data_IF_411556032228
#
_entry.id   IF_411556032228
#
_cell.length_a   1.000
_cell.length_b   1.000
_cell.length_c   1.000
_cell.angle_alpha   90.00
_cell.angle_beta   90.00
_cell.angle_gamma   90.00
#
_symmetry.space_group_name_H-M   'P 1'
#
loop_
_entity.id
_entity.type
_entity.pdbx_description
1 polymer ?
#
# COMPACT_ATOMS: atom_id res chain seq x y z
N UNK A 1 8.40 -13.69 20.29
CA UNK A 1 7.37 -12.72 19.28
C UNK A 1 8.09 -11.36 18.71
N UNK A 2 9.26 -11.02 19.02
CA UNK A 2 9.81 -9.86 18.13
C UNK A 2 10.60 -10.15 17.09
N UNK A 3 11.28 -11.43 16.65
CA UNK A 3 11.67 -12.41 15.72
C UNK A 3 10.10 -12.38 14.64
N UNK A 4 9.38 -12.40 14.67
CA UNK A 4 8.44 -12.95 13.99
C UNK A 4 7.85 -11.73 13.23
N UNK A 5 7.93 -10.56 14.10
CA UNK A 5 7.20 -9.23 13.53
C UNK A 5 8.32 -8.62 13.08
N UNK A 6 9.78 -8.86 12.99
CA UNK A 6 10.08 -8.47 11.76
C UNK A 6 10.12 -9.04 10.54
N UNK A 7 9.91 -9.89 10.65
CA UNK A 7 9.71 -11.05 9.57
C UNK A 7 8.50 -10.19 8.72
N UNK A 8 7.14 -9.76 9.21
CA UNK A 8 6.58 -10.15 8.77
C UNK A 8 6.67 -8.43 7.98
N UNK A 9 7.41 -7.71 8.24
CA UNK A 9 7.89 -6.31 8.06
C UNK A 9 8.42 -6.22 6.89
N UNK A 10 9.60 -7.56 6.66
CA UNK A 10 10.43 -7.68 6.01
C UNK A 10 9.71 -8.14 4.49
N UNK A 11 8.84 -8.81 5.08
CA UNK A 11 8.02 -9.20 3.93
C UNK A 11 7.33 -8.30 2.92
N UNK A 12 6.39 -7.57 3.74
CA UNK A 12 5.90 -6.24 3.49
C UNK A 12 6.54 -5.26 2.80
N UNK A 13 7.91 -5.09 3.14
CA UNK A 13 8.86 -4.20 2.38
C UNK A 13 9.27 -5.21 1.29
N UNK A 14 9.49 -6.23 0.92
CA UNK A 14 10.21 -7.10 -0.22
C UNK A 14 9.09 -6.66 -1.41
N UNK A 15 7.33 -6.94 -0.83
CA UNK A 15 6.25 -6.57 -1.72
C UNK A 15 6.69 -5.47 -2.37
N UNK A 16 6.60 -4.56 -1.27
CA UNK A 16 6.34 -2.48 -1.88
C UNK A 16 7.65 -2.73 -3.04
N UNK A 17 9.08 -2.76 -2.67
CA UNK A 17 10.22 -3.13 -3.69
C UNK A 17 9.60 -3.77 -5.03
N UNK A 18 8.93 -4.81 -5.08
CA UNK A 18 8.81 -5.64 -6.10
C UNK A 18 7.69 -4.89 -6.89
N UNK A 19 6.60 -4.48 -6.33
CA UNK A 19 5.69 -3.56 -7.12
C UNK A 19 6.13 -2.31 -7.43
N UNK A 20 7.09 -1.39 -6.95
CA UNK A 20 8.05 -0.84 -7.75
C UNK A 20 8.35 -1.04 -9.11
N UNK A 21 9.24 -2.08 -8.66
CA UNK A 21 10.02 -2.51 -10.11
C UNK A 21 9.21 -2.91 -10.91
N UNK A 22 7.77 -3.70 -10.50
CA UNK A 22 6.49 -4.44 -11.64
C UNK A 22 6.20 -3.10 -12.29
N UNK A 23 5.49 -1.91 -11.45
CA UNK A 23 5.44 -0.61 -12.30
C UNK A 23 5.89 -0.25 -12.90
N UNK A 24 7.39 0.21 -12.96
CA UNK A 24 8.54 0.84 -13.55
C UNK A 24 8.15 -0.52 -14.93
N UNK A 25 8.40 -1.30 -14.95
CA UNK A 25 8.48 -2.55 -16.28
C UNK A 25 7.32 -2.38 -16.68
N UNK A 26 5.85 -2.37 -16.47
CA UNK A 26 4.68 -2.41 -17.23
C UNK A 26 4.56 -0.37 -17.81
N UNK A 27 4.93 0.30 -16.87
CA UNK A 27 5.19 1.89 -17.39
C UNK A 27 5.65 2.28 -18.97
N UNK A 28 7.32 1.00 -18.78
CA UNK A 28 8.27 1.00 -20.18
C UNK A 28 7.52 0.35 -20.96
N UNK A 29 6.26 -0.22 -20.85
CA UNK A 29 5.19 -0.48 -22.37
C UNK A 29 4.33 0.36 -22.52
N UNK A 30 4.15 1.55 -21.41
CA UNK A 30 3.10 2.23 -22.11
C UNK A 30 3.91 3.54 -22.46
N UNK A 31 4.99 3.49 -22.11
CA UNK A 31 6.36 4.57 -22.92
C UNK A 31 6.64 4.00 -24.65
N UNK A 32 7.01 2.65 -25.21
CA UNK A 32 6.65 2.01 -25.82
C UNK A 32 6.04 2.15 -27.21
N UNK A 33 4.54 2.71 -26.64
CA UNK A 33 3.53 2.90 -27.58
C UNK A 33 3.02 4.39 -27.78
N UNK A 34 4.02 5.25 -27.20
CA UNK A 34 3.98 6.58 -26.95
C UNK A 34 5.29 6.60 -27.72
N UNK A 35 6.15 6.04 -27.97
CA UNK A 35 7.76 6.01 -28.92
C UNK A 35 8.03 5.55 -29.78
N UNK A 36 7.11 4.65 -30.82
CA UNK A 36 6.77 4.59 -31.82
C UNK A 36 6.19 5.51 -32.63
N UNK A 37 5.47 6.82 -32.56
CA UNK A 37 5.64 8.29 -32.67
C UNK A 37 6.51 9.48 -32.88
N UNK A 38 7.75 9.21 -32.08
CA UNK A 38 8.48 9.78 -31.44
C UNK A 38 10.05 9.40 -31.65
N UNK A 39 9.84 7.97 -32.70
CA UNK A 39 10.83 7.57 -33.41
C UNK A 39 12.46 7.65 -32.56
N UNK A 40 12.25 7.16 -31.03
CA UNK A 40 13.50 6.76 -30.13
C UNK A 40 13.70 5.52 -30.51
N UNK A 41 15.47 5.39 -29.69
CA UNK A 41 16.03 3.81 -30.21
C UNK A 41 15.85 3.38 -28.89
N UNK A 42 15.87 1.99 -29.06
CA UNK A 42 15.89 0.98 -27.65
C UNK A 42 17.07 1.64 -26.60
N UNK A 43 17.92 1.80 -26.65
CA UNK A 43 19.04 2.17 -25.62
C UNK A 43 18.58 3.17 -24.96
N UNK A 44 17.91 4.45 -25.33
CA UNK A 44 17.33 5.27 -24.86
C UNK A 44 15.86 5.04 -24.17
N UNK A 45 15.33 3.76 -24.23
CA UNK A 45 14.07 3.17 -23.30
C UNK A 45 14.65 2.85 -22.01
N UNK A 46 15.80 1.70 -22.23
CA UNK A 46 16.39 1.09 -21.49
C UNK A 46 17.15 2.56 -20.42
N UNK A 47 17.76 3.23 -21.08
CA UNK A 47 18.02 4.58 -20.21
C UNK A 47 17.23 5.07 -19.35
N UNK A 48 15.84 5.44 -20.06
CA UNK A 48 15.39 5.94 -19.24
C UNK A 48 14.21 5.38 -18.15
N UNK A 49 14.38 3.72 -18.30
CA UNK A 49 13.44 3.28 -16.85
C UNK A 49 14.40 3.05 -16.01
N UNK A 50 15.99 2.79 -15.97
CA UNK A 50 17.19 2.97 -15.14
C UNK A 50 16.90 4.29 -14.38
N UNK A 51 16.83 5.39 -15.50
CA UNK A 51 16.81 6.43 -14.61
C UNK A 51 15.88 7.29 -14.03
N UNK A 52 14.45 6.34 -13.67
CA UNK A 52 13.11 6.81 -13.33
C UNK A 52 13.01 5.43 -12.23
N UNK A 53 13.57 4.40 -11.57
CA UNK A 53 14.07 3.59 -10.97
C UNK A 53 14.93 3.58 -10.22
N UNK A 54 16.31 4.20 -11.13
CA UNK A 54 17.45 3.76 -9.67
C UNK A 54 17.31 4.73 -8.51
N UNK A 55 16.27 5.93 -8.83
CA UNK A 55 16.60 7.04 -7.46
C UNK A 55 15.70 6.11 -6.18
N UNK A 56 14.52 5.21 -6.86
CA UNK A 56 14.10 4.52 -5.68
C UNK A 56 14.28 3.82 -5.21
N UNK A 57 14.85 2.76 -5.88
CA UNK A 57 15.81 1.63 -5.86
C UNK A 57 16.80 1.90 -4.38
N UNK A 58 17.84 3.14 -4.86
CA UNK A 58 18.63 3.56 -3.76
C UNK A 58 18.23 4.34 -3.09
N UNK A 59 16.84 4.81 -2.74
CA UNK A 59 16.51 5.27 -1.65
C UNK A 59 16.06 4.19 -0.73
N UNK A 60 14.47 3.27 -1.48
CA UNK A 60 14.71 1.68 -0.48
C UNK A 60 15.89 1.17 -0.16
N UNK A 61 16.77 0.76 -0.48
CA UNK A 61 18.00 0.00 -0.08
C UNK A 61 18.80 1.08 1.16
N UNK A 62 19.14 2.18 0.57
CA UNK A 62 19.69 2.90 1.33
C UNK A 62 19.40 3.16 3.06
N UNK A 63 18.10 3.09 2.96
CA UNK A 63 17.15 3.37 4.16
C UNK A 63 16.98 2.42 4.87
N UNK A 64 16.85 0.77 4.53
CA UNK A 64 16.25 -0.20 4.77
C UNK A 64 15.60 -0.44 6.02
N UNK A 65 16.70 -0.61 6.77
CA UNK A 65 16.55 -0.25 8.21
C UNK A 65 15.11 0.42 8.77
N UNK A 66 15.36 1.52 8.20
CA UNK A 66 14.04 2.46 8.75
C UNK A 66 12.34 2.45 8.20
N UNK A 67 13.12 2.00 6.50
CA UNK A 67 11.52 1.29 6.47
C UNK A 67 11.11 -0.18 6.90
N UNK A 68 12.19 -0.96 7.53
CA UNK A 68 11.60 -2.26 8.07
C UNK A 68 11.41 -1.57 9.42
N UNK A 69 11.66 -0.53 10.19
CA UNK A 69 11.16 -0.13 11.80
C UNK A 69 9.72 0.49 11.27
N UNK A 70 10.06 1.81 10.31
CA UNK A 70 8.47 2.05 9.98
C UNK A 70 7.29 1.22 9.46
N UNK A 71 7.52 0.30 8.49
CA UNK A 71 6.35 -0.77 8.71
C UNK A 71 6.55 -1.49 9.92
N UNK A 72 6.85 -2.08 10.56
CA UNK A 72 6.96 -3.09 11.38
C UNK A 72 6.01 -1.78 12.85
N UNK A 73 5.85 -0.64 12.47
CA UNK A 73 5.02 -0.23 13.24
C UNK A 73 3.79 0.46 12.87
N UNK A 74 3.31 0.52 11.68
CA UNK A 74 2.74 0.54 11.11
C UNK A 74 1.94 -0.79 10.76
N UNK A 75 2.17 -1.73 11.00
CA UNK A 75 1.82 -3.16 10.73
C UNK A 75 1.01 -3.81 12.36
N UNK A 76 1.68 -2.94 13.68
CA UNK A 76 0.96 -2.83 14.91
C UNK A 76 0.38 -2.29 14.85
N UNK A 77 0.02 -1.03 14.60
CA UNK A 77 -1.03 -0.19 14.55
C UNK A 77 -2.41 -0.61 13.57
N UNK A 78 -2.17 -1.15 12.36
CA UNK A 78 -3.12 -1.98 11.53
C UNK A 78 -3.81 -2.79 12.13
N UNK A 79 -2.97 -3.53 13.01
CA UNK A 79 -3.47 -4.98 13.53
C UNK A 79 -4.89 -4.56 14.57
N UNK A 80 -4.89 -3.50 14.99
CA UNK A 80 -5.94 -3.16 15.76
C UNK A 80 -7.18 -2.53 15.32
N UNK A 81 -6.94 -2.40 13.61
CA UNK A 81 -7.98 -1.78 12.88
C UNK A 81 -8.79 -3.46 12.22
N UNK A 82 -10.47 -3.51 12.46
CA UNK A 82 -10.68 -4.55 11.37
C UNK A 82 -10.28 -4.75 10.04
N UNK A 83 -9.72 -6.08 10.17
CA UNK A 83 -9.03 -6.74 8.72
C UNK A 83 -9.63 -6.29 7.45
N UNK A 84 -10.86 -5.92 7.45
CA UNK A 84 -11.70 -5.42 6.25
C UNK A 84 -11.15 -4.20 5.60
N UNK A 85 -10.92 -3.00 7.28
CA UNK A 85 -10.83 -1.77 6.48
C UNK A 85 -9.51 -1.91 6.05
N UNK A 86 -8.25 -2.27 6.71
CA UNK A 86 -7.44 -2.60 6.31
C UNK A 86 -6.95 -3.36 4.91
N UNK A 87 -7.67 -4.13 4.74
CA UNK A 87 -7.62 -4.45 3.15
C UNK A 87 -8.12 -3.29 2.04
N UNK A 88 -9.40 -2.89 2.56
CA UNK A 88 -9.80 -1.67 1.50
C UNK A 88 -8.87 -0.36 1.95
N UNK A 89 -8.59 0.08 2.89
CA UNK A 89 -7.39 1.22 2.63
C UNK A 89 -6.29 1.02 2.10
N UNK A 90 -5.45 -0.12 2.43
CA UNK A 90 -4.24 -0.88 1.78
C UNK A 90 -4.56 -0.83 -0.37
N UNK A 91 -5.20 -1.13 -0.52
CA UNK A 91 -5.54 -1.18 -1.80
C UNK A 91 -6.08 -0.06 -2.52
N UNK A 92 -6.53 1.18 -1.11
CA UNK A 92 -6.32 2.43 -1.76
C UNK A 92 -5.35 3.24 -1.65
N UNK A 93 -4.28 2.86 -0.85
CA UNK A 93 -3.19 3.71 -0.75
C UNK A 93 -2.17 3.29 -1.89
N UNK A 94 -2.00 1.67 -2.11
CA UNK A 94 -1.28 1.16 -3.45
C UNK A 94 -1.76 1.93 -4.35
N UNK A 95 -3.03 2.29 -4.71
CA UNK A 95 -3.60 3.06 -5.85
C UNK A 95 -2.86 4.64 -5.99
N UNK A 96 -3.51 4.84 -5.09
CA UNK A 96 -2.58 6.21 -4.78
C UNK A 96 -1.69 6.09 -5.06
N UNK A 97 -0.47 5.54 -4.44
CA UNK A 97 0.68 5.78 -4.69
C UNK A 97 0.83 5.45 -6.21
N UNK A 98 0.63 4.55 -7.04
CA UNK A 98 1.22 3.89 -8.07
C UNK A 98 0.24 5.30 -9.49
N UNK A 99 -1.26 5.43 -9.04
CA UNK A 99 -1.41 6.27 -10.07
C UNK A 99 -1.13 7.89 -10.20
N UNK A 100 -0.66 8.15 -8.77
CA UNK A 100 -0.50 9.79 -8.52
C UNK A 100 0.74 10.05 -8.29
N UNK A 101 0.94 9.09 -6.70
CA UNK A 101 1.99 9.84 -6.11
C UNK A 101 3.52 9.45 -7.26
N UNK A 102 3.83 8.27 -7.39
CA UNK A 102 4.46 8.00 -8.08
C UNK A 102 5.03 8.34 -9.67
N UNK A 103 3.77 8.61 -10.39
CA UNK A 103 3.62 9.80 -11.67
C UNK A 103 4.43 11.40 -11.58
N UNK A 104 3.47 11.76 -9.93
CA UNK A 104 4.19 13.26 -9.81
C UNK A 104 5.44 13.65 -9.44
N UNK A 105 5.52 12.53 -8.64
CA UNK A 105 6.98 12.57 -7.59
C UNK A 105 8.51 12.39 -8.40
N UNK A 106 8.07 11.02 -8.79
CA UNK A 106 9.28 10.38 -9.38
C UNK A 106 10.20 11.10 -10.78
N UNK A 107 9.51 12.24 -11.47
CA UNK A 107 10.42 13.04 -12.15
C UNK A 107 10.88 14.00 -11.79
N UNK A 108 10.54 14.55 -10.39
CA UNK A 108 11.38 15.60 -9.82
C UNK A 108 12.48 14.69 -8.91
N UNK A 109 11.82 13.86 -8.52
CA UNK A 109 12.74 12.66 -7.65
C UNK A 109 13.92 12.42 -8.11
N UNK A 110 14.01 11.87 -9.56
CA UNK A 110 15.29 11.32 -10.48
C UNK A 110 15.78 12.45 -10.64
N UNK A 111 15.16 13.75 -11.18
CA UNK A 111 16.41 15.50 -11.47
C UNK A 111 16.82 15.20 -10.16
N UNK A 112 16.54 15.38 -8.59
CA UNK A 112 17.00 15.44 -7.75
C UNK A 112 17.87 14.57 -7.32
N UNK A 113 17.79 13.64 -7.75
CA UNK A 113 18.92 12.35 -7.19
C UNK A 113 19.89 12.32 -8.58
N UNK A 114 19.86 12.53 -9.63
CA UNK A 114 20.91 12.96 -10.44
C UNK A 114 21.82 13.96 -10.62
N UNK A 115 21.23 15.27 -10.49
CA UNK A 115 21.70 16.32 -10.44
C UNK A 115 21.98 17.13 -9.18
N UNK A 116 21.55 16.41 -8.08
CA UNK A 116 22.28 17.28 -6.96
C UNK A 116 22.95 15.08 -5.84
N UNK A 117 22.18 14.61 -5.50
CA UNK A 117 22.63 13.86 -4.92
C UNK A 117 23.99 12.72 -5.43
N UNK A 118 23.60 12.36 -6.11
CA UNK A 118 24.59 11.55 -7.29
C UNK A 118 25.90 12.50 -7.16
N UNK A 119 25.93 13.46 -8.21
CA UNK A 119 27.41 14.28 -7.90
C UNK A 119 27.97 14.35 -6.64
N UNK A 120 27.02 14.80 -5.54
CA UNK A 120 27.51 15.40 -4.36
C UNK A 120 28.43 14.15 -3.95
N UNK A 121 27.65 12.56 -3.93
CA UNK A 121 28.01 11.44 -3.11
C UNK A 121 29.59 10.97 -3.51
N UNK A 122 29.84 11.41 -5.38
CA UNK A 122 31.08 11.52 -5.83
C UNK A 122 32.34 12.52 -5.26
N UNK A 123 31.58 13.63 -5.48
CA UNK A 123 32.51 14.86 -5.33
C UNK A 123 32.93 14.61 -4.05
N UNK A 124 32.38 14.20 -2.85
CA UNK A 124 32.67 14.42 -1.21
C UNK A 124 34.27 13.41 -1.01
N UNK A 125 33.79 12.45 -1.81
CA UNK A 125 35.69 11.61 -2.59
C UNK A 125 36.57 12.11 -2.77
N UNK A 126 36.96 12.76 -3.20
CA UNK A 126 38.00 13.97 -4.08
C UNK A 126 38.31 15.45 -3.22
N UNK A 127 39.98 15.62 -3.44
CA UNK A 127 40.50 17.20 -3.31
C UNK A 127 39.60 18.02 -4.00
N UNK A 128 39.38 17.96 -4.85
CA UNK A 128 38.56 18.75 -5.64
C UNK A 128 37.14 18.68 -6.28
N UNK A 129 36.51 18.52 -4.97
CA UNK A 129 35.29 18.03 -4.76
C UNK A 129 33.99 19.19 -5.40
N UNK A 130 34.46 20.64 -4.78
CA UNK A 130 33.29 21.40 -5.49
C UNK A 130 33.60 21.51 -7.07
N UNK A 131 34.73 21.32 -7.53
CA UNK A 131 34.58 21.95 -9.35
C UNK A 131 33.88 20.17 -9.90
N UNK A 132 34.46 19.20 -9.48
CA UNK A 132 33.96 17.96 -9.76
C UNK A 132 32.46 17.73 -9.54
N UNK A 133 32.10 18.76 -8.17
CA UNK A 133 30.72 18.83 -8.21
C UNK A 133 29.38 19.19 -9.00
N UNK A 134 30.12 20.82 -9.77
CA UNK A 134 29.65 21.69 -10.52
C UNK A 134 29.29 20.99 -11.76
N UNK A 135 30.47 20.45 -12.13
CA UNK A 135 30.90 19.44 -13.55
C UNK A 135 29.39 18.66 -13.69
N UNK A 136 29.59 17.62 -12.77
CA UNK A 136 29.14 16.54 -13.04
C UNK A 136 27.49 16.90 -12.72
N UNK A 137 27.07 18.00 -11.95
CA UNK A 137 25.72 18.07 -11.60
C UNK A 137 25.52 19.19 -13.08
N UNK A 138 26.45 19.85 -13.81
CA UNK A 138 25.90 20.97 -15.29
C UNK A 138 25.83 19.87 -16.36
N UNK A 139 26.79 18.34 -16.43
CA UNK A 139 26.35 17.26 -17.32
C UNK A 139 25.09 16.41 -17.22
N UNK A 140 24.73 15.96 -16.10
CA UNK A 140 23.54 15.52 -15.14
C UNK A 140 22.65 15.94 -15.93
N UNK A 141 22.60 17.76 -15.52
CA UNK A 141 21.04 18.51 -15.83
C UNK A 141 21.13 18.26 -17.08
N UNK A 142 22.21 18.94 -18.05
CA UNK A 142 21.54 18.69 -19.21
C UNK A 142 20.98 17.79 -20.10
N UNK A 143 21.59 16.16 -19.62
CA UNK A 143 21.39 14.81 -20.40
C UNK A 143 19.61 14.18 -19.89
N UNK A 144 19.29 14.96 -19.12
CA UNK A 144 18.76 14.32 -18.05
C UNK A 144 17.42 15.50 -18.03
N UNK A 145 17.50 16.54 -18.03
CA UNK A 145 16.18 17.67 -18.11
C UNK A 145 15.16 17.19 -19.27
N UNK A 146 15.97 16.87 -20.67
CA UNK A 146 14.95 16.52 -21.88
C UNK A 146 14.70 14.74 -21.33
N UNK A 147 14.93 13.96 -20.75
CA UNK A 147 14.26 12.50 -19.98
C UNK A 147 13.05 13.05 -19.54
N UNK A 148 13.81 14.09 -18.00
CA UNK A 148 12.11 14.04 -17.59
C UNK A 148 11.27 15.46 -17.43
N UNK A 149 11.44 15.78 -19.04
CA UNK A 149 10.51 16.76 -19.40
C UNK A 149 9.49 16.11 -20.07
N UNK A 150 10.17 14.77 -20.96
CA UNK A 150 9.27 13.91 -21.90
C UNK A 150 8.78 13.19 -21.39
N UNK A 151 9.07 12.72 -19.94
CA UNK A 151 8.45 11.91 -18.83
C UNK A 151 6.82 12.77 -18.58
N UNK A 152 7.33 13.90 -17.89
CA UNK A 152 6.70 14.54 -17.47
C UNK A 152 5.30 15.15 -18.35
N UNK A 153 5.82 15.36 -19.76
CA UNK A 153 4.78 15.49 -21.12
C UNK A 153 3.44 14.86 -20.86
N UNK A 154 4.19 13.39 -21.15
CA UNK A 154 3.72 11.94 -21.67
C UNK A 154 2.85 11.39 -19.88
N UNK A 155 4.15 11.10 -19.39
CA UNK A 155 3.20 10.07 -18.12
C UNK A 155 2.46 10.82 -17.62
N UNK A 156 2.93 11.82 -16.16
CA UNK A 156 2.13 12.77 -15.92
C UNK A 156 1.03 13.18 -16.08
N UNK A 157 0.94 13.84 -17.53
CA UNK A 157 -0.57 13.58 -17.92
C UNK A 157 -1.67 12.73 -18.73
N UNK A 158 -0.52 11.53 -18.87
CA UNK A 158 -1.60 10.50 -19.25
C UNK A 158 -2.07 10.04 -17.58
N UNK A 159 -1.09 9.96 -16.31
CA UNK A 159 -2.07 9.04 -15.40
C UNK A 159 -3.08 9.84 -15.09
N UNK A 160 -2.40 11.39 -14.73
CA UNK A 160 -3.42 12.57 -14.15
C UNK A 160 -5.04 12.90 -15.23
N UNK A 161 -4.64 12.99 -16.52
CA UNK A 161 -6.09 12.43 -17.54
C UNK A 161 -6.75 11.04 -16.86
N UNK A 162 -6.13 9.59 -16.71
CA UNK A 162 -6.86 8.81 -16.59
C UNK A 162 -7.32 8.57 -15.35
N UNK A 163 -6.46 9.01 -13.96
CA UNK A 163 -6.73 8.84 -12.41
C UNK A 163 -8.06 8.60 -12.23
N UNK A 164 -8.88 9.79 -12.26
CA UNK A 164 -10.15 9.93 -11.80
C UNK A 164 -11.03 8.20 -12.09
N UNK A 165 -11.22 8.02 -13.14
CA UNK A 165 -11.41 6.39 -13.94
C UNK A 165 -11.38 5.19 -13.06
N UNK A 166 -9.68 5.44 -13.53
CA UNK A 166 -9.30 4.04 -12.53
C UNK A 166 -9.00 4.55 -11.00
N UNK A 167 -9.29 5.40 -10.26
CA UNK A 167 -9.08 5.45 -8.80
C UNK A 167 -10.60 5.26 -8.58
N UNK A 168 -11.68 5.38 -9.36
CA UNK A 168 -13.06 4.89 -9.23
C UNK A 168 -13.68 3.56 -8.88
N UNK A 169 -13.03 3.19 -10.29
CA UNK A 169 -12.95 1.60 -10.26
C UNK A 169 -12.00 0.80 -9.18
N UNK A 170 -11.04 1.19 -8.69
CA UNK A 170 -10.49 0.79 -7.47
C UNK A 170 -10.96 0.73 -6.36
N UNK A 171 -11.78 2.00 -6.30
CA UNK A 171 -12.74 2.00 -4.64
C UNK A 171 -14.19 0.65 -5.43
N UNK A 172 -14.20 0.45 -5.96
CA UNK A 172 -15.42 -0.56 -5.90
C UNK A 172 -14.63 -2.02 -6.54
N UNK A 173 -13.45 -2.30 -6.55
CA UNK A 173 -12.35 -3.56 -6.66
C UNK A 173 -12.34 -3.32 -5.15
N UNK A 174 -11.86 -2.56 -4.34
CA UNK A 174 -11.11 -2.46 -2.92
C UNK A 174 -12.15 -2.92 -2.16
N UNK A 175 -13.62 -2.37 -2.19
CA UNK A 175 -14.63 -3.07 -1.93
C UNK A 175 -15.04 -4.43 -2.35
N UNK A 176 -14.68 -5.19 -2.99
CA UNK A 176 -15.60 -6.45 -3.33
C UNK A 176 -13.80 -7.54 -2.62
N UNK A 177 -12.81 -6.36 -2.93
CA UNK A 177 -11.57 -7.45 -2.09
C UNK A 177 -11.75 -7.93 -0.68
N UNK A 178 -11.82 -6.51 0.20
CA UNK A 178 -11.96 -6.47 1.41
C UNK A 178 -13.72 -7.71 1.85
N UNK A 179 -14.51 -7.22 0.91
CA UNK A 179 -15.45 -8.66 1.48
C UNK A 179 -14.72 -9.88 0.75
N UNK A 180 -14.55 -10.10 0.22
CA UNK A 180 -13.92 -11.72 -0.25
C UNK A 180 -12.71 -11.76 1.21
N UNK A 181 -12.47 -11.11 1.75
CA UNK A 181 -10.68 -11.40 2.36
C UNK A 181 -12.21 -11.55 3.92
N UNK A 182 -12.96 -10.55 4.09
CA UNK A 182 -13.67 -10.96 5.58
C UNK A 182 -14.20 -12.07 5.48
N UNK A 183 -15.49 -12.56 4.13
CA UNK A 183 -15.91 -13.81 4.11
C UNK A 183 -15.18 -14.73 4.25
N UNK A 184 -13.82 -15.22 3.59
CA UNK A 184 -12.85 -16.02 4.43
C UNK A 184 -12.81 -16.20 4.96
N UNK A 185 -11.84 -14.68 6.43
CA UNK A 185 -11.68 -14.64 6.89
C UNK A 185 -12.48 -14.83 8.32
N UNK A 186 -13.75 -15.12 8.37
CA UNK A 186 -15.11 -14.98 8.87
C UNK A 186 -14.88 -16.70 9.03
N UNK A 187 -15.29 -17.75 8.31
CA UNK A 187 -14.68 -18.88 8.12
C UNK A 187 -13.56 -19.59 9.22
N UNK A 188 -12.01 -18.88 9.12
CA UNK A 188 -10.87 -18.87 9.81
C UNK A 188 -11.03 -18.69 11.13
N UNK A 189 -11.80 -17.81 11.57
CA UNK A 189 -11.74 -16.87 13.00
C UNK A 189 -12.83 -18.01 13.89
N UNK A 190 -14.05 -18.33 13.10
CA UNK A 190 -15.11 -19.52 13.48
C UNK A 190 -14.33 -20.58 13.59
N UNK A 191 -13.53 -21.28 12.72
CA UNK A 191 -12.30 -22.41 12.74
C UNK A 191 -11.64 -22.47 14.49
N UNK A 192 -11.00 -21.14 14.13
CA UNK A 192 -10.01 -20.87 15.31
C UNK A 192 -10.87 -21.08 16.21
N UNK A 193 -11.76 -20.43 16.65
CA UNK A 193 -13.18 -20.31 18.04
C UNK A 193 -13.26 -21.93 18.39
N UNK A 194 -13.86 -22.69 17.68
CA UNK A 194 -13.84 -24.20 17.85
C UNK A 194 -12.71 -24.97 18.38
N UNK A 195 -11.40 -24.65 17.73
CA UNK A 195 -10.48 -25.14 18.17
C UNK A 195 -9.91 -24.40 19.79
N UNK A 196 -10.02 -23.15 20.03
CA UNK A 196 -10.38 -22.54 20.97
C UNK A 196 -10.76 -22.88 22.17
N UNK A 197 -12.17 -23.31 21.84
CA UNK A 197 -13.67 -23.63 22.72
C UNK A 197 -13.07 -25.05 22.95
N UNK A 198 -12.21 -26.30 22.32
CA UNK A 198 -11.71 -27.01 22.69
C UNK A 198 -10.33 -27.71 23.42
N UNK A 199 -9.85 -26.43 22.82
CA UNK A 199 -8.82 -26.60 24.12
C UNK A 199 -8.93 -26.09 25.44
N UNK A 200 -9.87 -25.62 25.24
CA UNK A 200 -10.34 -25.01 27.28
C UNK A 200 -11.30 -26.47 28.00
N UNK A 201 -11.66 -27.22 27.04
CA UNK A 201 -11.80 -28.55 27.45
C UNK A 201 -10.98 -29.71 27.85
N UNK A 202 -10.10 -29.94 26.18
CA UNK A 202 -8.92 -30.65 26.85
C UNK A 202 -7.45 -29.76 26.53
N UNK A 203 -6.62 -29.63 27.45
CA UNK A 203 -5.35 -29.05 27.03
C UNK A 203 -4.73 -29.30 26.17
N UNK A 204 -4.83 -30.79 25.44
CA UNK A 204 -3.56 -31.55 24.85
C UNK A 204 -4.33 -31.03 23.49
N UNK A 205 -5.53 -30.29 22.93
CA UNK A 205 -5.32 -30.11 21.76
C UNK A 205 -4.48 -29.24 20.95
N UNK A 206 -4.15 -29.30 19.72
CA UNK A 206 -2.98 -28.18 19.14
C UNK A 206 -3.56 -27.74 17.91
N UNK A 207 -3.98 -26.27 18.40
CA UNK A 207 -4.43 -25.48 17.15
C UNK A 207 -3.73 -25.46 16.08
N UNK A 208 -4.48 -25.83 15.07
CA UNK A 208 -4.07 -25.81 13.66
C UNK A 208 -3.65 -24.62 12.94
N UNK A 209 -2.93 -23.80 13.20
CA UNK A 209 -2.63 -22.84 13.04
C UNK A 209 -2.21 -22.31 11.28
N UNK A 210 -1.28 -23.46 11.38
CA UNK A 210 -1.10 -23.40 9.32
C UNK A 210 -2.25 -23.55 8.63
N UNK A 211 -2.83 -24.91 9.04
CA UNK A 211 -4.19 -25.27 8.39
C UNK A 211 -5.31 -24.06 8.45
N UNK A 212 -5.76 -23.36 9.31
CA UNK A 212 -6.23 -22.41 9.25
C UNK A 212 -6.25 -21.31 8.11
N UNK A 213 -5.46 -20.38 8.21
CA UNK A 213 -4.62 -20.04 7.29
C UNK A 213 -4.76 -20.72 5.83
N UNK A 214 -4.35 -21.57 5.87
CA UNK A 214 -4.27 -22.30 4.40
C UNK A 214 -5.67 -22.65 3.66
N UNK A 215 -6.63 -22.87 4.61
CA UNK A 215 -8.45 -22.95 4.35
C UNK A 215 -8.52 -21.20 3.85
N UNK A 216 -8.37 -20.47 4.53
CA UNK A 216 -8.65 -18.87 4.11
C UNK A 216 -8.32 -18.41 3.17
N UNK A 217 -6.85 -19.19 2.87
CA UNK A 217 -6.53 -18.82 1.24
C UNK A 217 -7.78 -19.74 0.28
N UNK A 218 -8.09 -20.68 0.89
CA UNK A 218 -8.70 -21.83 -0.42
C UNK A 218 -9.77 -20.57 -0.37
N UNK A 219 -10.85 -20.12 0.50
CA UNK A 219 -12.10 -19.54 0.39
C UNK A 219 -12.03 -18.56 0.03
N UNK A 220 -11.19 -17.95 0.42
CA UNK A 220 -10.27 -16.88 -0.79
C UNK A 220 -10.98 -16.79 -1.87
N UNK A 221 -9.72 -17.30 -2.56
CA UNK A 221 -9.98 -18.55 -4.06
C UNK A 221 -11.21 -18.08 -4.89
N UNK A 222 -12.06 -19.88 -3.90
CA UNK A 222 -12.81 -20.39 -4.23
C UNK A 222 -14.55 -18.77 -4.08
N UNK A 223 -14.61 -17.62 -3.19
CA UNK A 223 -15.14 -16.62 -3.16
C UNK A 223 -14.73 -15.95 -4.35
N UNK A 224 -13.71 -15.84 -4.66
CA UNK A 224 -12.80 -14.69 -6.05
C UNK A 224 -13.65 -15.53 -7.40
N UNK A 225 -13.53 -16.41 -7.33
CA UNK A 225 -14.09 -17.13 -8.49
C UNK A 225 -15.93 -17.64 -8.99
N UNK A 226 -16.42 -17.53 -7.30
CA UNK A 226 -17.68 -17.70 -7.23
C UNK A 226 -18.69 -16.06 -7.48
N UNK A 227 -17.52 -14.97 -7.06
CA UNK A 227 -17.39 -13.32 -7.66
C UNK A 227 -17.45 -13.23 -9.18
N UNK A 228 -16.40 -13.69 -9.95
CA UNK A 228 -16.27 -13.49 -11.12
C UNK A 228 -16.80 -14.29 -12.01
N UNK A 229 -17.51 -15.67 -11.18
CA UNK A 229 -18.21 -16.52 -12.71
C UNK A 229 -19.89 -16.59 -12.26
N UNK A 230 -20.28 -16.21 -11.27
CA UNK A 230 -21.02 -16.14 -10.41
C UNK A 230 -22.07 -15.43 -9.46
N UNK A 231 -21.69 -13.90 -9.91
CA UNK A 231 -21.90 -12.86 -9.35
C UNK A 231 -23.32 -12.62 -8.06
N UNK A 232 -24.04 -12.89 -8.74
CA UNK A 232 -25.79 -13.32 -8.59
C UNK A 232 -25.80 -13.99 -7.00
N UNK A 233 -24.60 -15.27 -6.74
CA UNK A 233 -24.34 -16.46 -5.55
C UNK A 233 -23.64 -15.78 -4.70
N UNK A 234 -22.68 -14.77 -4.86
CA UNK A 234 -21.67 -14.40 -3.94
C UNK A 234 -22.51 -13.56 -3.09
N UNK A 235 -23.77 -12.40 -2.88
CA UNK A 235 -24.38 -12.25 -1.57
C UNK A 235 -24.70 -12.64 -0.93
N UNK A 236 -25.46 -14.40 -1.31
CA UNK A 236 -26.27 -15.62 -0.70
C UNK A 236 -24.71 -16.23 -0.18
N UNK A 237 -23.71 -16.41 -0.40
CA UNK A 237 -22.28 -16.52 0.18
C UNK A 237 -21.85 -15.53 1.38
N UNK A 238 -21.72 -14.61 1.31
CA UNK A 238 -21.14 -13.48 1.53
C UNK A 238 -22.37 -12.81 3.28
N UNK A 239 -23.59 -12.64 2.95
CA UNK A 239 -24.05 -13.03 4.00
C UNK A 239 -23.88 -13.68 5.37
N UNK A 240 -24.26 -14.96 5.19
CA UNK A 240 -23.90 -16.05 5.93
C UNK A 240 -22.44 -15.92 6.83
N UNK A 241 -21.38 -15.15 5.88
CA UNK A 241 -19.94 -15.31 6.26
C UNK A 241 -20.24 -14.11 7.33
N UNK A 242 -20.64 -13.09 7.10
CA UNK A 242 -21.18 -12.02 7.77
C UNK A 242 -21.78 -12.39 9.45
N UNK A 243 -22.63 -13.40 9.56
CA UNK A 243 -23.35 -13.96 10.24
C UNK A 243 -22.37 -14.83 10.80
N UNK A 244 -21.68 -15.64 10.76
CA UNK A 244 -20.77 -16.38 11.72
C UNK A 244 -19.78 -15.52 11.94
N UNK A 245 -19.78 -14.74 11.40
CA UNK A 245 -18.02 -13.57 12.33
C UNK A 245 -18.82 -12.86 13.58
N UNK A 246 -19.99 -12.43 13.20
CA UNK A 246 -20.72 -11.44 14.37
C UNK A 246 -21.56 -12.65 15.55
N UNK A 247 -21.57 -14.03 14.92
CA UNK A 247 -22.22 -14.92 16.56
C UNK A 247 -20.43 -15.23 16.71
N UNK A 248 -19.59 -15.32 15.93
CA UNK A 248 -18.00 -16.03 16.74
C UNK A 248 -17.48 -14.80 17.65
N UNK A 249 -17.71 -13.22 17.36
CA UNK A 249 -18.00 -12.54 17.97
C UNK A 249 -18.28 -12.26 19.19
N UNK A 250 -19.85 -12.87 19.24
CA UNK A 250 -20.51 -12.53 20.18
C UNK A 250 -20.00 -13.61 21.09
N UNK A 251 -19.88 -14.78 20.81
CA UNK A 251 -18.91 -16.00 21.67
C UNK A 251 -18.09 -15.11 22.42
N UNK A 252 -16.75 -15.02 21.84
CA UNK A 252 -15.75 -14.40 22.39
C UNK A 252 -16.00 -13.86 23.41
N UNK A 253 -16.82 -12.55 23.11
CA UNK A 253 -17.26 -11.42 24.23
C UNK A 253 -17.92 -12.28 25.56
N UNK A 254 -18.77 -12.76 25.52
CA UNK A 254 -19.14 -13.56 26.75
C UNK A 254 -18.55 -14.74 27.02
N UNK A 255 -17.32 -15.38 26.47
CA UNK A 255 -16.56 -16.47 27.02
C UNK A 255 -15.57 -15.35 27.48
N UNK A 256 -15.30 -14.19 27.64
CA UNK A 256 -14.01 -13.45 27.78
C UNK A 256 -12.82 -13.87 26.90
N UNK A 257 -12.80 -14.88 26.06
CA UNK A 257 -11.73 -14.64 25.29
C UNK A 257 -11.18 -13.84 24.02
N UNK A 258 -10.71 -12.97 24.80
CA UNK A 258 -9.82 -11.85 24.46
C UNK A 258 -9.18 -12.46 23.29
N UNK A 259 -9.01 -12.07 21.90
CA UNK A 259 -8.47 -11.78 20.68
C UNK A 259 -6.89 -11.03 21.15
N UNK A 260 -6.01 -11.88 20.76
CA UNK A 260 -4.30 -11.56 20.98
C UNK A 260 -4.07 -10.67 19.99
N UNK A 261 -4.18 -9.51 21.00
CA UNK A 261 -3.80 -7.97 19.87
C UNK A 261 -4.59 -6.83 20.49
N UNK A 262 -5.84 -6.93 21.06
CA UNK A 262 -6.49 -5.81 20.96
C UNK A 262 -6.35 -5.08 22.70
N UNK A 263 -5.04 -5.89 23.37
CA UNK A 263 -4.07 -5.40 24.12
C UNK A 263 -3.81 -3.82 24.55
N UNK A 264 -3.40 -3.49 23.33
CA UNK A 264 -2.78 -2.02 22.95
C UNK A 264 -3.08 -0.97 23.46
N UNK A 265 -2.12 -0.21 23.74
CA UNK A 265 -3.11 1.42 24.25
C UNK A 265 -3.27 2.22 22.73
N UNK A 266 -4.36 2.47 22.59
CA UNK A 266 -5.04 3.38 21.47
C UNK A 266 -4.32 4.50 21.16
N UNK A 267 -3.62 4.34 19.99
CA UNK A 267 -2.31 5.91 20.19
C UNK A 267 -3.29 6.66 19.14
N UNK A 268 -2.49 7.85 19.01
CA UNK A 268 -3.11 8.90 18.16
C UNK A 268 -3.08 9.08 16.42
N UNK A 269 -2.41 7.77 16.22
CA UNK A 269 -2.18 7.48 15.21
C UNK A 269 -3.54 6.44 14.61
N UNK A 270 -3.43 5.44 15.54
CA UNK A 270 -4.72 4.62 15.89
C UNK A 270 -6.17 5.09 15.52
N UNK A 271 -6.38 6.76 16.26
CA UNK A 271 -7.05 7.11 16.10
C UNK A 271 -7.28 8.22 15.12
N UNK A 272 -6.68 8.70 14.20
CA UNK A 272 -6.35 9.62 13.44
C UNK A 272 -6.92 8.44 12.00
N UNK A 273 -6.24 7.48 12.04
CA UNK A 273 -6.75 5.91 11.12
C UNK A 273 -8.43 5.67 11.24
N UNK A 274 -8.49 5.56 12.31
CA UNK A 274 -9.92 5.25 12.70
C UNK A 274 -11.03 6.65 12.49
N UNK A 275 -10.55 7.70 12.79
CA UNK A 275 -12.00 8.61 12.70
C UNK A 275 -11.53 9.21 10.85
N UNK A 276 -10.60 8.82 10.01
CA UNK A 276 -10.67 8.64 8.70
C UNK A 276 -11.81 7.60 8.25
N UNK A 277 -11.43 6.90 8.60
CA UNK A 277 -12.53 5.58 8.25
C UNK A 277 -13.71 5.65 8.40
N UNK A 278 -14.39 5.94 9.92
CA UNK A 278 -15.54 6.37 10.18
C UNK A 278 -16.24 7.72 10.01
N UNK A 279 -15.24 8.84 9.09
CA UNK A 279 -15.74 9.83 8.90
C UNK A 279 -15.87 9.73 7.39
N UNK A 280 -15.04 8.96 6.63
CA UNK A 280 -15.45 8.49 5.59
C UNK A 280 -16.64 7.57 5.10
N UNK A 281 -16.94 6.84 6.18
CA UNK A 281 -18.46 5.64 6.52
C UNK A 281 -19.51 6.48 6.86
N UNK A 282 -19.80 7.37 7.39
CA UNK A 282 -20.72 7.93 7.80
C UNK A 282 -21.05 8.79 6.98
N UNK A 283 -20.74 9.16 6.27
CA UNK A 283 -20.95 10.04 4.50
C UNK A 283 -21.70 9.96 3.43
N UNK A 284 -21.21 8.53 3.25
CA UNK A 284 -22.37 6.86 2.54
C UNK A 284 -23.38 7.11 2.66
N UNK A 285 -24.09 7.56 4.02
CA UNK A 285 -25.38 7.28 4.46
C UNK A 285 -25.99 8.45 3.79
N UNK A 286 -25.13 9.83 3.33
CA UNK A 286 -26.23 11.48 3.39
C UNK A 286 -26.33 11.38 1.64
N UNK A 287 -26.10 10.10 1.09
CA UNK A 287 -26.51 9.75 -0.84
C UNK A 287 -27.89 9.54 -0.93
N UNK A 288 -28.79 10.11 0.09
CA UNK A 288 -30.39 10.35 -0.08
C UNK A 288 -30.64 11.91 -0.30
N UNK A 289 -29.35 12.82 -0.18
CA UNK A 289 -29.78 14.23 -0.20
C UNK A 289 -29.15 14.99 -1.73
N UNK A 290 -28.25 13.97 -1.98
CA UNK A 290 -27.56 14.77 -3.51
C UNK A 290 -27.59 14.56 -4.57
N UNK A 291 -27.19 14.88 -5.63
CA UNK A 291 -27.46 14.31 -7.03
C UNK A 291 -26.25 13.24 -6.97
N UNK A 292 -26.68 11.85 -7.53
CA UNK A 292 -25.42 10.42 -7.84
C UNK A 292 -24.49 11.22 -8.04
N UNK A 293 -24.19 11.67 -9.20
CA UNK A 293 -22.69 12.13 -9.48
C UNK A 293 -21.80 13.24 -9.05
N UNK A 294 -22.33 13.95 -8.18
CA UNK A 294 -21.83 14.67 -7.06
C UNK A 294 -21.31 13.99 -5.80
N UNK A 295 -22.46 13.04 -5.66
CA UNK A 295 -22.25 12.20 -4.10
C UNK A 295 -20.68 11.12 -4.85
N UNK A 296 -20.73 10.49 -6.18
CA UNK A 296 -19.86 9.51 -6.45
C UNK A 296 -18.50 10.48 -6.66
N UNK A 297 -18.31 11.31 -6.86
CA UNK A 297 -16.91 12.34 -7.65
C UNK A 297 -16.65 12.84 -6.10
N UNK A 298 -17.79 13.07 -4.88
CA UNK A 298 -17.11 13.70 -3.18
C UNK A 298 -16.69 12.43 -2.65
N UNK A 299 -17.55 10.97 -2.75
CA UNK A 299 -16.94 9.62 -2.39
C UNK A 299 -15.52 9.31 -2.94
N UNK A 300 -14.93 9.97 -4.23
CA UNK A 300 -13.74 9.29 -4.74
C UNK A 300 -12.79 10.19 -4.34
N UNK A 301 -13.30 11.61 -3.87
CA UNK A 301 -12.58 12.67 -3.68
C UNK A 301 -12.25 12.45 -1.63
N UNK A 302 -13.12 12.04 -1.31
CA UNK A 302 -13.26 11.32 0.47
C UNK A 302 -12.36 10.35 0.72
N UNK A 303 -12.49 9.28 -0.03
CA UNK A 303 -11.34 8.09 -0.22
C UNK A 303 -10.14 8.55 -0.76
N UNK A 304 -9.57 9.62 -1.67
CA UNK A 304 -8.39 9.88 -1.96
C UNK A 304 -7.65 10.80 -0.73
N UNK A 305 -8.65 11.84 -0.01
CA UNK A 305 -7.83 12.29 1.14
C UNK A 305 -7.55 10.95 2.19
N UNK A 306 -8.60 9.91 2.66
CA UNK A 306 -7.98 8.99 3.32
C UNK A 306 -6.74 8.13 2.70
N UNK A 307 -6.40 8.13 1.98
CA UNK A 307 -5.43 7.28 1.30
C UNK A 307 -4.14 8.13 1.54
N UNK A 308 -4.40 9.35 0.99
CA UNK A 308 -3.55 10.74 1.08
C UNK A 308 -2.60 10.63 2.80
N UNK A 309 -3.33 10.87 3.51
CA UNK A 309 -3.11 10.77 5.03
C UNK A 309 -2.82 9.41 5.75
N UNK A 310 -3.14 8.25 5.12
CA UNK A 310 -2.23 7.02 5.40
C UNK A 310 -0.60 7.48 4.84
N UNK A 311 -0.73 7.77 3.94
CA UNK A 311 0.71 7.95 2.93
C UNK A 311 1.73 8.85 3.52
N UNK A 312 0.95 9.95 4.19
CA UNK A 312 1.37 11.07 4.92
C UNK A 312 1.70 10.42 6.60
N UNK A 313 1.17 9.72 7.27
CA UNK A 313 1.46 9.14 8.13
C UNK A 313 2.52 8.12 8.04
N UNK A 314 2.59 7.55 7.12
CA UNK A 314 3.55 6.44 7.15
C UNK A 314 5.31 7.27 6.79
N UNK A 315 5.65 8.36 6.60
CA UNK A 315 6.13 9.64 5.82
C UNK A 315 6.57 10.32 7.47
N UNK A 316 6.02 10.23 7.93
CA UNK A 316 6.07 11.06 9.53
C UNK A 316 6.76 10.27 10.28
N UNK A 317 6.34 8.89 10.58
CA UNK A 317 6.94 7.57 11.33
C UNK A 317 8.29 7.67 10.61
N UNK A 318 8.78 7.72 9.32
CA UNK A 318 9.60 7.88 8.70
C UNK A 318 10.72 8.51 9.20
N UNK A 319 10.18 9.80 9.09
CA UNK A 319 11.13 10.92 9.34
C UNK A 319 11.26 10.96 11.10
N UNK A 320 10.53 10.30 11.67
CA UNK A 320 10.85 10.20 13.07
C UNK A 320 11.23 9.51 13.76
N UNK A 321 11.98 8.56 12.66
CA UNK A 321 13.00 7.19 13.01
C UNK A 321 14.40 7.75 11.96
N UNK A 322 14.36 8.34 11.28
CA UNK A 322 15.25 9.28 10.47
C UNK A 322 15.94 9.89 11.53
N UNK A 323 15.31 10.42 12.11
CA UNK A 323 16.04 11.68 13.32
C UNK A 323 16.58 11.14 14.57
N UNK A 324 15.51 9.81 14.60
CA UNK A 324 16.30 8.97 16.52
C UNK A 324 17.62 8.24 15.64
N UNK A 325 17.82 8.20 14.70
CA UNK A 325 18.68 7.60 14.19
C UNK A 325 20.35 8.35 13.95
N UNK A 326 19.90 9.30 13.81
CA UNK A 326 20.86 10.76 13.44
C UNK A 326 21.14 11.67 15.10
N UNK A 327 20.51 11.10 16.13
CA UNK A 327 20.51 11.72 17.34
C UNK A 327 21.46 10.62 18.14
N UNK A 328 21.52 9.22 17.53
CA UNK A 328 22.39 8.32 18.26
C UNK A 328 23.56 8.00 17.60
N UNK A 329 24.24 8.96 16.68
CA UNK A 329 25.24 8.63 16.21
C UNK A 329 26.16 10.04 16.20
#
# INVERSE_FOLDING_TARGET
>A
MEESSSRYSQIAYYMVVVLIVLYFLWLSRVLMSAWIEFRISILWMLLLVTVLLAPWIFFLLYYYEIHIKTIDILLKELSKLPISKVTFFSILVVTVLFLFLIPVVTPLFSFVFFVIILPYLIAKKRRKGMIIFILLALLSFVSLAKIVILFYLTITKWSLRHFTMLFQDSIEISYIVSSLVVAAGSIGDFTLLIYEGAKQYDPTVVIPRRKIYLMEIIFFVMFALAYLYLPQLFPWLYIPCLGILAISNIIRWFKGINRVGLGGKITALSVIMYTTIFSIESFRYLSGFVNYQIYVAYQALIYFVGATVWIIVYFIIFLQELRRIGESS
#
